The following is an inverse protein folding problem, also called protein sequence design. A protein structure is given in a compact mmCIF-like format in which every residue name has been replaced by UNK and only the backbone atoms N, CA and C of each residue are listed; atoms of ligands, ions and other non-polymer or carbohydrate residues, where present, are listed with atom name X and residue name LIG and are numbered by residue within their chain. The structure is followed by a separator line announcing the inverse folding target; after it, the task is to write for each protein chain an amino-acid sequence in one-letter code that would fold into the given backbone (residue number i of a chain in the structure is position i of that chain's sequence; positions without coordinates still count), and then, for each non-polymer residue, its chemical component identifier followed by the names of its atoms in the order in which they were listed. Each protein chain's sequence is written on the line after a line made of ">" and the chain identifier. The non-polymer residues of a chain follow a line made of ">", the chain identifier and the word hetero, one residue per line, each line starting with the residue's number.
data_IF_719373387511
#
_entry.id   IF_719373387511
#
_cell.length_a   1.000
_cell.length_b   1.000
_cell.length_c   1.000
_cell.angle_alpha   90.00
_cell.angle_beta   90.00
_cell.angle_gamma   90.00
#
_symmetry.space_group_name_H-M   'P 1'
#
loop_
_entity.id
_entity.type
_entity.pdbx_description
1 polymer ?
#
# COMPACT_ATOMS: atom_id res chain seq x y z
N UNK A 1 22.38 -24.15 -5.50
CA UNK A 1 20.69 -23.65 -4.77
C UNK A 1 20.09 -23.60 -5.51
N UNK A 2 18.75 -24.07 -4.96
CA UNK A 2 17.55 -24.24 -6.15
C UNK A 2 16.98 -22.11 -5.43
N UNK A 3 16.82 -21.61 -6.06
CA UNK A 3 16.02 -20.31 -5.99
C UNK A 3 14.36 -20.34 -6.12
N UNK A 4 13.46 -20.22 -5.88
CA UNK A 4 12.26 -20.20 -6.15
C UNK A 4 12.27 -19.10 -7.14
N UNK A 5 11.88 -19.04 -8.31
CA UNK A 5 10.94 -17.49 -9.31
C UNK A 5 9.87 -16.94 -8.70
N UNK A 6 9.52 -17.91 -7.73
CA UNK A 6 7.82 -17.78 -7.31
C UNK A 6 7.86 -16.46 -5.95
N UNK A 7 9.20 -16.25 -5.55
CA UNK A 7 9.13 -15.24 -4.64
C UNK A 7 9.43 -13.80 -5.13
N UNK A 8 9.50 -13.76 -7.03
CA UNK A 8 9.84 -12.21 -7.14
C UNK A 8 8.74 -11.96 -7.98
N UNK A 9 8.19 -11.15 -6.89
CA UNK A 9 6.91 -10.60 -7.61
C UNK A 9 6.95 -9.60 -8.36
N UNK A 10 4.97 -9.49 -8.73
CA UNK A 10 5.13 -7.91 -9.61
C UNK A 10 5.95 -6.31 -9.15
N UNK A 11 5.69 -6.58 -7.79
CA UNK A 11 5.83 -5.23 -6.94
C UNK A 11 7.22 -5.62 -6.12
N UNK A 12 7.12 -6.49 -5.45
CA UNK A 12 8.42 -6.84 -4.24
C UNK A 12 9.07 -8.34 -4.19
N UNK A 13 9.93 -9.00 -3.84
CA UNK A 13 10.49 -10.13 -3.06
C UNK A 13 9.30 -10.56 -1.92
N UNK A 14 8.89 -11.92 -2.15
CA UNK A 14 7.73 -12.35 -1.05
C UNK A 14 7.62 -13.86 -1.03
N UNK A 15 7.81 -14.31 0.04
CA UNK A 15 7.89 -16.22 0.30
C UNK A 15 7.77 -16.23 2.08
N UNK A 16 7.95 -17.51 2.36
CA UNK A 16 7.82 -19.01 3.28
C UNK A 16 9.39 -18.83 3.83
N UNK A 17 9.53 -17.86 4.97
CA UNK A 17 10.93 -17.94 5.32
C UNK A 17 11.99 -19.15 5.10
N UNK A 18 11.61 -20.30 6.38
CA UNK A 18 11.96 -21.16 6.46
C UNK A 18 12.15 -22.16 5.05
N UNK A 19 11.61 -22.16 3.79
CA UNK A 19 11.50 -22.78 2.76
C UNK A 19 11.94 -22.17 1.65
N UNK A 20 11.44 -20.42 1.47
CA UNK A 20 11.72 -19.98 -0.07
C UNK A 20 12.48 -18.77 0.46
N UNK A 21 12.69 -17.80 1.20
CA UNK A 21 13.04 -16.87 1.37
C UNK A 21 14.09 -16.62 2.58
N UNK A 22 15.02 -17.57 2.39
CA UNK A 22 16.49 -18.17 3.64
C UNK A 22 17.33 -17.26 3.27
N UNK A 23 18.29 -17.01 4.66
CA UNK A 23 19.03 -16.19 4.81
C UNK A 23 19.61 -15.95 3.55
N UNK A 24 20.65 -16.90 3.43
CA UNK A 24 21.26 -17.27 1.88
C UNK A 24 20.50 -16.58 0.67
N UNK A 25 19.62 -16.82 0.66
CA UNK A 25 18.86 -16.39 -0.59
C UNK A 25 18.74 -14.62 -0.69
N UNK A 26 18.12 -14.38 0.88
CA UNK A 26 18.25 -12.98 0.76
C UNK A 26 19.62 -12.60 0.49
N UNK A 27 20.80 -13.09 1.05
CA UNK A 27 22.38 -12.66 1.46
C UNK A 27 22.32 -12.37 -0.61
N UNK A 28 21.64 -13.19 -1.47
CA UNK A 28 22.44 -13.39 -2.73
C UNK A 28 21.45 -12.19 -3.41
N UNK A 29 20.21 -11.77 -3.06
CA UNK A 29 19.59 -10.42 -3.35
C UNK A 29 20.09 -9.52 -2.78
N UNK A 30 20.71 -9.69 -1.46
CA UNK A 30 21.93 -8.37 -1.53
C UNK A 30 22.64 -8.21 -2.35
N UNK A 31 23.55 -8.84 -3.00
CA UNK A 31 24.33 -8.75 -3.93
C UNK A 31 23.89 -8.43 -5.22
N UNK A 32 22.68 -9.10 -5.64
CA UNK A 32 22.23 -8.01 -6.59
C UNK A 32 21.81 -6.54 -6.53
N UNK A 33 20.78 -6.41 -5.92
CA UNK A 33 20.66 -5.06 -5.10
C UNK A 33 21.61 -4.13 -5.00
N UNK A 34 22.54 -4.62 -4.10
CA UNK A 34 24.23 -3.86 -4.48
C UNK A 34 25.26 -3.59 -5.95
N UNK A 35 25.02 -4.90 -6.69
CA UNK A 35 25.96 -4.76 -7.90
C UNK A 35 24.55 -3.32 -9.13
N UNK A 36 23.34 -3.86 -8.64
CA UNK A 36 22.47 -2.97 -9.59
C UNK A 36 22.53 -1.37 -8.71
N UNK A 37 22.64 -1.09 -8.10
CA UNK A 37 22.98 0.34 -7.16
C UNK A 37 24.23 0.66 -7.67
N UNK A 38 25.84 0.42 -7.66
CA UNK A 38 26.46 0.19 -8.26
C UNK A 38 26.57 0.77 -9.61
N UNK A 39 26.19 -0.30 -10.15
CA UNK A 39 25.74 0.60 -11.94
C UNK A 39 25.26 1.65 -12.12
N UNK A 40 24.07 1.99 -11.25
CA UNK A 40 23.70 3.01 -11.58
C UNK A 40 24.40 4.47 -10.85
N UNK A 41 25.76 3.81 -10.41
CA UNK A 41 26.44 4.99 -9.64
C UNK A 41 26.03 5.36 -7.91
N UNK A 42 25.25 4.50 -7.44
CA UNK A 42 25.20 4.81 -5.89
C UNK A 42 25.49 3.61 -5.10
N UNK A 43 26.19 4.37 -4.37
CA UNK A 43 26.85 3.84 -3.26
C UNK A 43 26.04 3.41 -2.19
N UNK A 44 25.66 4.29 -1.89
CA UNK A 44 24.43 4.65 -0.17
C UNK A 44 23.54 3.94 -0.36
N UNK A 45 23.06 2.73 0.51
CA UNK A 45 21.98 1.62 0.70
C UNK A 45 21.28 2.02 1.65
N UNK A 46 19.59 2.54 2.20
CA UNK A 46 19.49 2.85 3.26
C UNK A 46 18.32 1.28 3.48
N UNK A 47 18.81 0.45 4.78
CA UNK A 47 18.22 -0.67 5.06
C UNK A 47 17.46 -0.76 6.48
N UNK A 48 15.86 -1.02 6.20
CA UNK A 48 15.10 -0.81 7.40
C UNK A 48 14.24 -2.20 7.70
N UNK A 49 13.69 -2.30 8.70
CA UNK A 49 13.18 -3.63 8.42
C UNK A 49 11.76 -3.41 9.70
N UNK A 50 10.32 -4.34 9.43
CA UNK A 50 9.68 -4.26 10.32
C UNK A 50 9.83 -5.38 11.41
N UNK A 51 8.65 -5.18 12.28
CA UNK A 51 8.56 -6.25 14.01
C UNK A 51 9.09 -7.61 13.42
N UNK A 52 8.60 -8.65 12.60
CA UNK A 52 8.82 -10.03 11.86
C UNK A 52 10.22 -10.53 12.68
N UNK A 53 9.34 -11.52 13.11
CA UNK A 53 10.99 -12.30 14.02
C UNK A 53 12.27 -12.76 13.48
N UNK A 54 11.46 -13.08 11.69
CA UNK A 54 12.77 -13.15 11.36
C UNK A 54 13.27 -12.15 10.29
N UNK A 55 13.46 -10.65 10.71
CA UNK A 55 13.43 -9.76 9.96
C UNK A 55 14.85 -9.31 10.54
N UNK A 56 15.62 -9.62 11.62
CA UNK A 56 16.89 -9.14 12.46
C UNK A 56 17.97 -10.21 11.86
N UNK A 57 17.67 -11.72 11.47
CA UNK A 57 18.61 -12.79 10.56
C UNK A 57 18.72 -12.38 8.89
N UNK A 58 17.55 -11.70 8.45
CA UNK A 58 17.06 -11.72 7.30
C UNK A 58 18.09 -10.69 7.06
N UNK A 59 18.25 -9.10 8.11
CA UNK A 59 18.62 -8.04 7.58
C UNK A 59 20.55 -8.15 7.56
N UNK A 60 20.33 -8.79 8.77
CA UNK A 60 22.11 -9.29 8.76
C UNK A 60 22.72 -9.77 7.35
N UNK A 61 21.87 -10.63 7.08
CA UNK A 61 22.01 -11.38 5.33
C UNK A 61 22.49 -10.52 4.44
N UNK A 62 21.03 -9.27 4.17
CA UNK A 62 21.12 -8.76 3.26
C UNK A 62 22.22 -7.59 3.37
N UNK A 63 22.38 -6.90 4.41
CA UNK A 63 23.77 -6.05 4.87
C UNK A 63 24.80 -6.86 4.41
N UNK A 64 25.00 -8.08 4.92
CA UNK A 64 25.93 -8.66 4.08
C UNK A 64 26.27 -8.63 2.76
N UNK A 65 25.59 -9.28 1.97
CA UNK A 65 25.49 -9.06 0.18
C UNK A 65 25.52 -7.68 -0.18
N UNK A 66 24.99 -6.69 0.38
CA UNK A 66 25.10 -5.19 -0.03
C UNK A 66 26.73 -4.70 0.12
N UNK A 67 27.40 -5.11 1.20
CA UNK A 67 28.75 -4.84 1.87
C UNK A 67 29.63 -5.70 0.65
N UNK A 68 29.32 -6.52 0.42
CA UNK A 68 30.44 -7.42 -0.44
C UNK A 68 30.32 -7.28 -1.83
N UNK A 69 29.08 -5.91 -2.17
CA UNK A 69 28.79 -5.20 -3.70
C UNK A 69 29.54 -4.25 -3.68
N UNK A 70 30.16 -3.52 -2.57
CA UNK A 70 30.71 -2.17 -2.22
C UNK A 70 29.70 -1.51 -1.72
N UNK A 71 29.09 -1.42 -1.81
CA UNK A 71 27.72 -0.55 -0.76
C UNK A 71 28.21 -0.04 0.39
N UNK A 72 27.60 1.20 0.64
CA UNK A 72 27.68 1.59 2.41
C UNK A 72 26.11 1.78 2.91
N UNK A 73 26.05 0.76 3.69
CA UNK A 73 24.68 0.34 4.29
C UNK A 73 24.69 1.36 5.14
N UNK A 74 23.23 2.08 5.14
CA UNK A 74 22.88 3.08 6.62
C UNK A 74 21.52 1.89 6.84
N UNK A 75 22.22 1.31 7.36
CA UNK A 75 21.09 0.58 8.57
C UNK A 75 20.23 1.97 9.78
N UNK A 76 18.63 1.47 9.74
CA UNK A 76 17.46 2.20 10.52
C UNK A 76 16.91 1.46 11.65
N UNK A 77 17.34 0.31 11.59
CA UNK A 77 16.50 -0.61 12.43
C UNK A 77 15.20 -0.83 11.84
N UNK A 78 14.49 -1.15 13.24
CA UNK A 78 12.81 -1.69 13.15
C UNK A 78 12.13 -0.75 12.77
N UNK A 79 11.46 -0.15 11.59
CA UNK A 79 10.64 0.84 11.34
C UNK A 79 9.67 0.81 10.16
N UNK A 80 8.81 1.18 10.49
CA UNK A 80 7.30 1.57 9.34
C UNK A 80 8.51 1.53 7.48
N UNK A 81 7.42 0.87 6.42
CA UNK A 81 8.15 1.05 5.66
C UNK A 81 8.32 2.50 5.09
N UNK A 82 7.30 3.21 5.40
CA UNK A 82 7.45 4.68 4.64
C UNK A 82 8.81 5.52 5.55
N UNK A 83 9.24 5.51 6.26
CA UNK A 83 10.27 5.76 7.11
C UNK A 83 11.89 5.74 5.99
N UNK A 84 11.88 3.70 5.79
CA UNK A 84 12.70 3.75 4.90
C UNK A 84 12.95 4.81 4.08
N UNK A 85 11.62 4.94 3.28
CA UNK A 85 11.62 5.90 2.04
C UNK A 85 11.60 7.35 2.28
N UNK A 86 11.41 7.88 3.59
CA UNK A 86 12.18 9.21 4.09
C UNK A 86 13.58 9.02 3.96
N UNK A 87 13.88 8.05 4.85
CA UNK A 87 15.35 8.12 4.65
C UNK A 87 16.20 8.15 3.59
N UNK A 88 15.73 7.45 2.40
CA UNK A 88 16.30 7.70 1.16
C UNK A 88 15.56 8.91 0.54
N UNK A 89 15.13 9.93 1.13
CA UNK A 89 15.10 11.20 0.52
C UNK A 89 15.53 12.33 1.14
N UNK A 90 16.25 11.91 2.50
CA UNK A 90 16.66 13.06 3.75
C UNK A 90 18.15 12.86 3.83
N UNK A 91 18.26 11.55 3.81
CA UNK A 91 19.92 11.30 3.47
C UNK A 91 20.90 11.44 2.27
N UNK A 92 22.25 11.27 2.10
CA UNK A 92 23.03 10.77 0.92
C UNK A 92 22.47 9.32 0.73
N UNK A 93 21.64 8.83 0.55
CA UNK A 93 21.38 7.91 -0.24
C UNK A 93 20.07 7.70 -1.33
N UNK A 94 20.31 7.27 -2.09
CA UNK A 94 18.70 7.28 -3.14
C UNK A 94 17.98 5.34 -3.15
N UNK A 95 18.91 5.11 -2.64
CA UNK A 95 18.66 3.43 -2.67
C UNK A 95 18.15 2.99 -1.23
N UNK A 96 17.34 2.03 -1.26
CA UNK A 96 16.93 1.64 -0.10
C UNK A 96 16.24 0.45 -0.04
N UNK A 97 16.18 -0.54 0.98
CA UNK A 97 15.44 -1.89 1.01
C UNK A 97 14.83 -2.12 2.48
N UNK A 98 13.27 -2.27 2.23
CA UNK A 98 12.66 -2.56 3.37
C UNK A 98 12.39 -4.20 3.58
N UNK A 99 13.23 -4.75 4.45
CA UNK A 99 12.50 -6.32 5.11
C UNK A 99 11.10 -6.05 5.85
N UNK A 100 10.35 -7.03 4.92
CA UNK A 100 8.57 -7.08 5.28
C UNK A 100 7.72 -7.61 4.70
N UNK A 101 7.23 -8.34 5.11
CA UNK A 101 6.26 -9.40 5.17
C UNK A 101 4.53 -8.32 4.82
N UNK A 102 4.94 -7.29 4.94
CA UNK A 102 3.81 -6.26 5.24
C UNK A 102 2.06 -7.06 5.90
N UNK A 103 1.07 -7.10 5.27
CA UNK A 103 -0.17 -7.60 6.13
C UNK A 103 0.13 -9.29 5.84
N UNK A 104 0.95 -9.69 5.37
CA UNK A 104 1.17 -11.49 4.95
C UNK A 104 1.04 -12.02 6.90
N UNK A 105 0.70 -13.08 6.59
CA UNK A 105 0.65 -14.45 7.50
C UNK A 105 2.18 -14.29 8.14
N UNK A 106 3.06 -14.59 9.59
CA UNK A 106 3.55 -14.20 10.42
C UNK A 106 4.97 -15.34 10.18
N UNK A 107 4.75 -16.21 8.96
CA UNK A 107 5.95 -17.69 8.22
C UNK A 107 6.29 -16.28 7.20
N UNK A 108 5.69 -15.46 6.63
CA UNK A 108 6.12 -14.45 5.45
C UNK A 108 6.72 -13.60 5.93
N UNK A 109 7.89 -13.14 5.19
CA UNK A 109 9.07 -12.14 4.89
C UNK A 109 9.32 -11.47 3.30
N UNK A 110 9.53 -10.66 3.15
CA UNK A 110 9.77 -10.13 1.73
C UNK A 110 10.89 -8.70 1.78
N UNK A 111 10.94 -8.21 0.65
CA UNK A 111 11.99 -7.01 0.53
C UNK A 111 10.80 -5.94 -0.59
N UNK A 112 10.52 -4.68 -0.38
CA UNK A 112 10.89 -4.16 -1.31
C UNK A 112 11.76 -3.13 -1.28
N UNK A 113 11.99 -2.69 -2.60
CA UNK A 113 12.70 -2.22 -2.90
C UNK A 113 13.55 -0.75 -3.46
N UNK A 114 14.49 0.08 -3.46
CA UNK A 114 14.21 1.12 -4.25
C UNK A 114 15.48 1.14 -4.63
N UNK A 115 15.99 1.45 -5.78
CA UNK A 115 17.60 1.79 -6.47
C UNK A 115 17.25 2.94 -7.03
N UNK A 116 18.23 4.08 -6.62
CA UNK A 116 18.63 5.91 -7.60
C UNK A 116 17.31 6.65 -7.48
N UNK A 117 16.50 6.18 -6.43
CA UNK A 117 15.01 6.68 -6.52
C UNK A 117 13.88 6.40 -7.08
N UNK A 118 13.85 4.97 -7.52
CA UNK A 118 13.29 4.22 -8.35
C UNK A 118 12.74 3.46 -7.34
N UNK A 119 10.89 2.55 -6.90
CA UNK A 119 10.91 1.64 -6.53
C UNK A 119 10.65 0.65 -7.70
N UNK A 120 11.57 -1.08 -7.49
CA UNK A 120 11.32 -1.82 -8.11
C UNK A 120 10.35 -1.67 -8.57
N UNK A 121 9.81 -2.80 -9.55
CA UNK A 121 8.75 -3.77 -10.45
C UNK A 121 8.80 -4.37 -11.56
N UNK A 122 7.69 -5.34 -11.71
CA UNK A 122 7.96 -6.45 -12.92
C UNK A 122 9.62 -6.48 -13.61
N UNK A 123 9.43 -6.04 -14.57
CA UNK A 123 11.12 -6.69 -14.84
C UNK A 123 12.51 -6.32 -14.34
N UNK A 124 12.22 -5.09 -13.79
CA UNK A 124 13.15 -5.03 -12.61
C UNK A 124 13.33 -5.93 -11.47
N UNK A 125 12.33 -6.59 -11.12
CA UNK A 125 12.82 -7.44 -9.71
C UNK A 125 13.24 -8.93 -10.92
N UNK A 126 12.31 -9.05 -11.64
CA UNK A 126 13.12 -10.07 -12.76
C UNK A 126 14.46 -10.45 -12.75
N UNK A 127 15.36 -9.11 -13.72
CA UNK A 127 16.58 -8.87 -13.94
C UNK A 127 17.47 -8.87 -12.27
N UNK A 128 16.54 -8.61 -11.27
CA UNK A 128 17.85 -9.24 -10.14
C UNK A 128 17.87 -10.93 -9.67
N UNK A 129 15.98 -11.26 -10.21
CA UNK A 129 16.84 -12.85 -10.20
C UNK A 129 17.16 -13.32 -11.39
N UNK A 130 17.24 -12.98 -12.30
CA UNK A 130 18.62 -13.23 -14.06
C UNK A 130 19.56 -13.24 -12.93
N UNK A 131 20.75 -11.98 -12.47
CA UNK A 131 21.65 -11.33 -12.07
C UNK A 131 21.85 -12.42 -11.16
N UNK A 132 21.45 -12.87 -9.96
CA UNK A 132 21.49 -14.22 -9.19
C UNK A 132 21.49 -15.34 -10.20
N UNK A 133 20.91 -15.99 -11.44
CA UNK A 133 20.67 -16.84 -11.61
C UNK A 133 22.37 -17.10 -12.44
N UNK A 134 22.63 -16.04 -12.85
CA UNK A 134 24.34 -15.80 -13.92
C UNK A 134 25.34 -15.52 -12.97
N UNK A 135 25.38 -15.14 -11.85
CA UNK A 135 26.54 -15.07 -11.05
C UNK A 135 26.94 -14.03 -11.45
N UNK A 136 26.44 -12.86 -11.81
CA UNK A 136 26.73 -11.66 -12.17
C UNK A 136 26.75 -10.31 -10.78
N UNK A 137 27.61 -10.61 -10.15
CA UNK A 137 27.72 -9.82 -9.40
C UNK A 137 29.05 -9.03 -8.92
N UNK A 138 28.64 -7.28 -8.86
CA UNK A 138 30.21 -6.23 -8.61
C UNK A 138 30.58 -6.91 -6.95
N UNK A 139 31.34 -6.81 -6.82
CA UNK A 139 32.47 -7.21 -5.96
C UNK A 139 33.11 -6.17 -5.42
N UNK A 140 33.22 -5.74 -4.01
CA UNK A 140 33.66 -4.73 -3.34
C UNK A 140 33.79 -4.87 -1.79
N UNK A 141 34.10 -3.24 -1.08
CA UNK A 141 34.30 -3.35 0.38
C UNK A 141 33.10 -2.05 0.27
N UNK A 142 32.38 -2.57 1.16
CA UNK A 142 31.43 -1.36 1.75
C UNK A 142 31.50 -1.63 3.10
N UNK A 143 30.77 -0.45 3.74
CA UNK A 143 30.64 -0.54 5.44
C UNK A 143 29.25 -0.45 5.65
N UNK A 144 29.00 -0.72 6.79
CA UNK A 144 27.06 -0.70 7.44
C UNK A 144 27.83 -0.12 8.97
N UNK A 145 26.66 1.21 9.00
CA UNK A 145 26.60 2.79 9.86
C UNK A 145 24.96 2.09 10.29
N UNK A 146 24.90 2.17 11.71
CA UNK A 146 23.77 2.30 12.13
C UNK A 146 23.37 3.77 12.93
N UNK A 147 21.74 4.27 12.46
CA UNK A 147 21.48 5.31 12.66
C UNK A 147 20.24 5.40 13.36
N UNK A 148 19.70 5.79 14.23
CA UNK A 148 18.43 6.39 14.55
C UNK A 148 17.77 7.73 13.83
N UNK A 149 16.33 7.49 12.88
CA UNK A 149 15.67 8.46 12.06
C UNK A 149 14.28 8.96 12.95
N UNK A 150 13.85 7.83 13.59
CA UNK A 150 12.61 7.78 14.11
C UNK A 150 12.10 9.39 14.38
N UNK A 151 13.37 10.45 14.96
CA UNK A 151 13.01 11.81 15.61
C UNK A 151 12.85 13.12 14.07
N UNK A 152 14.09 12.37 13.27
CA UNK A 152 13.94 13.63 11.92
C UNK A 152 12.22 13.19 11.43
N UNK A 153 12.21 12.00 11.69
CA UNK A 153 10.48 11.64 10.58
C UNK A 153 9.49 12.49 11.23
N UNK A 154 9.12 12.14 12.53
CA UNK A 154 8.55 12.53 13.37
C UNK A 154 8.56 14.22 13.43
N UNK A 155 9.69 14.85 13.60
CA UNK A 155 10.10 16.21 13.32
C UNK A 155 9.57 17.04 12.18
N UNK A 156 9.64 16.03 11.05
CA UNK A 156 9.53 16.52 9.74
C UNK A 156 8.06 16.61 9.40
N UNK A 157 7.36 15.55 9.96
CA UNK A 157 5.38 15.66 10.04
C UNK A 157 5.57 16.66 10.74
N UNK A 158 5.66 17.26 11.70
CA UNK A 158 5.42 18.17 13.14
C UNK A 158 5.34 18.88 12.68
N UNK A 159 6.48 19.90 11.23
CA UNK A 159 6.75 20.70 10.88
C UNK A 159 5.72 21.21 10.14
N UNK A 160 5.19 20.33 9.53
CA UNK A 160 4.10 20.47 7.75
C UNK A 160 2.69 19.87 8.79
N UNK A 161 2.09 19.59 9.67
CA UNK A 161 1.14 19.54 10.02
C UNK A 161 0.31 20.48 11.48
N UNK A 162 -0.39 21.42 11.07
CA UNK A 162 -1.04 22.09 12.17
C UNK A 162 -2.51 21.97 12.59
N UNK A 163 -2.91 21.13 13.88
CA UNK A 163 -3.87 20.82 14.27
C UNK A 163 -4.49 22.40 15.31
N UNK A 164 -5.46 22.80 14.66
CA UNK A 164 -6.19 23.83 14.90
C UNK A 164 -7.07 23.46 15.95
N UNK A 165 -7.95 22.32 16.88
CA UNK A 165 -8.16 21.89 17.66
C UNK A 165 -7.50 20.60 18.33
N UNK A 166 -7.73 20.13 19.47
CA UNK A 166 -7.34 18.52 20.01
C UNK A 166 -8.00 17.82 19.68
N UNK A 167 -7.73 16.97 18.92
CA UNK A 167 -8.77 15.45 19.06
C UNK A 167 -8.66 14.60 19.75
N UNK A 168 -9.50 13.61 19.98
CA UNK A 168 -9.54 11.71 20.82
C UNK A 168 -9.38 11.38 19.77
N UNK A 169 -8.18 10.56 19.62
CA UNK A 169 -8.32 9.50 18.67
C UNK A 169 -7.81 8.12 18.73
N UNK A 170 -8.45 7.19 18.46
CA UNK A 170 -7.88 5.53 18.63
C UNK A 170 -7.01 5.20 17.71
N UNK A 171 -5.73 4.86 18.01
CA UNK A 171 -5.20 4.53 17.27
C UNK A 171 -4.87 2.81 17.45
N UNK A 172 -5.27 2.03 16.27
CA UNK A 172 -4.52 0.55 16.38
C UNK A 172 -3.48 0.29 15.03
N UNK A 173 -2.18 -0.33 16.03
CA UNK A 173 -0.94 -1.00 15.30
C UNK A 173 -1.18 -2.69 14.42
N UNK A 174 -2.16 -2.96 15.27
CA UNK A 174 -2.37 -4.47 15.30
C UNK A 174 -0.96 -5.21 15.69
N UNK A 175 -0.36 -5.30 16.63
CA UNK A 175 0.74 -5.08 16.82
C UNK A 175 2.12 -4.87 15.83
N UNK A 176 1.54 -4.47 14.68
CA UNK A 176 2.87 -4.20 13.33
C UNK A 176 3.98 -3.31 13.72
N UNK A 177 4.94 -2.66 12.85
CA UNK A 177 5.82 -1.86 13.05
C UNK A 177 5.12 -0.16 13.79
N UNK A 178 4.25 -0.05 13.02
CA UNK A 178 3.64 1.64 13.43
C UNK A 178 3.71 1.70 14.58
N UNK A 179 3.28 0.52 15.50
CA UNK A 179 3.28 0.90 17.05
C UNK A 179 4.60 1.63 17.73
N UNK A 180 5.96 1.12 16.84
CA UNK A 180 6.69 2.18 17.52
C UNK A 180 7.08 3.61 17.33
N UNK A 181 6.34 4.34 16.02
CA UNK A 181 6.03 5.35 16.08
C UNK A 181 5.27 5.98 15.98
N UNK A 182 3.89 5.67 15.88
CA UNK A 182 2.42 6.09 15.64
C UNK A 182 2.08 6.94 17.14
N UNK A 183 2.27 6.39 18.47
CA UNK A 183 2.18 6.61 19.50
C UNK A 183 2.98 7.99 19.49
N UNK A 184 3.97 8.17 19.60
CA UNK A 184 5.05 9.50 19.92
C UNK A 184 4.47 10.04 18.54
N UNK A 185 4.41 10.13 17.07
CA UNK A 185 4.04 10.88 15.61
C UNK A 185 2.57 11.80 16.76
N UNK A 186 1.37 10.97 17.16
CA UNK A 186 0.42 11.56 17.26
C UNK A 186 0.40 12.67 18.24
N UNK A 187 1.47 12.02 19.44
CA UNK A 187 1.68 12.57 20.77
C UNK A 187 2.01 14.12 20.79
N UNK A 188 3.17 14.31 19.88
CA UNK A 188 3.70 15.18 19.43
C UNK A 188 3.24 16.71 18.46
N UNK A 189 1.64 16.01 17.95
CA UNK A 189 0.86 16.53 17.24
C UNK A 189 0.05 16.98 18.37
N UNK A 190 -0.35 16.66 19.29
CA UNK A 190 -1.24 17.26 20.22
C UNK A 190 -2.52 16.46 20.10
N UNK A 191 -2.88 15.34 20.27
CA UNK A 191 -3.38 14.36 19.95
C UNK A 191 -3.67 13.97 21.43
N UNK A 192 -4.92 13.70 21.78
CA UNK A 192 -5.18 12.90 23.11
C UNK A 192 -5.40 11.58 22.31
N UNK A 193 -5.31 10.40 23.06
CA UNK A 193 -4.67 9.09 22.39
C UNK A 193 -5.40 7.90 23.33
N UNK A 194 -6.37 7.00 22.93
CA UNK A 194 -6.54 5.75 22.96
C UNK A 194 -5.67 4.76 22.37
N UNK A 195 -4.75 4.07 22.64
CA UNK A 195 -3.79 2.72 21.96
C UNK A 195 -4.42 1.99 22.27
N UNK A 196 -4.68 1.12 20.57
CA UNK A 196 -4.96 -0.46 20.69
C UNK A 196 -3.48 -0.89 19.80
N UNK A 197 -3.29 -2.67 20.42
CA UNK A 197 -2.11 -3.12 20.14
C UNK A 197 -0.70 -2.53 19.68
N UNK A 198 -0.23 -1.25 19.83
CA UNK A 198 0.79 -0.64 19.68
C UNK A 198 2.34 -1.39 20.15
N UNK A 199 2.60 -2.46 20.86
CA UNK A 199 3.55 -2.96 21.47
C UNK A 199 3.83 -4.06 20.48
N UNK A 200 5.15 -3.90 19.02
CA UNK A 200 5.76 -4.40 18.33
C UNK A 200 5.29 -5.99 18.74
N UNK A 201 5.17 -7.00 18.18
CA UNK A 201 5.04 -8.44 18.07
C UNK A 201 4.87 -8.96 17.02
N UNK A 202 5.79 -9.41 16.18
CA UNK A 202 5.99 -10.40 15.16
C UNK A 202 4.90 -11.50 14.74
N UNK A 203 4.46 -12.10 16.23
CA UNK A 203 3.44 -12.71 15.98
C UNK A 203 2.11 -12.53 15.55
N UNK A 204 2.16 -11.11 16.06
CA UNK A 204 0.37 -10.76 15.29
C UNK A 204 -0.45 -10.93 16.50
N UNK A 205 -0.44 -11.54 17.74
CA UNK A 205 -1.40 -12.50 18.71
C UNK A 205 -2.66 -11.43 18.92
N UNK A 206 -3.06 -10.34 18.45
CA UNK A 206 -4.38 -9.86 18.50
C UNK A 206 -5.22 -9.89 17.59
N UNK A 207 -4.90 -9.52 16.85
CA UNK A 207 -5.33 -9.80 15.18
C UNK A 207 -4.42 -9.48 14.35
N UNK A 208 -4.54 -9.95 12.96
CA UNK A 208 -3.84 -9.87 11.34
C UNK A 208 -3.73 -8.57 11.35
N UNK A 209 -2.75 -7.70 11.45
CA UNK A 209 -2.63 -6.23 10.90
C UNK A 209 -2.75 -6.21 9.33
N UNK A 210 -4.03 -6.17 9.18
CA UNK A 210 -4.67 -5.47 7.69
C UNK A 210 -6.27 -5.25 7.83
N UNK A 211 -5.99 -3.69 8.05
CA UNK A 211 -7.20 -3.04 7.80
C UNK A 211 -8.64 -2.73 6.74
N UNK A 212 -7.80 -3.62 5.37
CA UNK A 212 -8.78 -3.98 4.17
C UNK A 212 -10.22 -4.87 4.74
N UNK A 213 -9.74 -5.82 6.28
CA UNK A 213 -10.70 -6.62 6.51
C UNK A 213 -11.26 -6.39 7.57
N UNK A 214 -12.79 -5.67 7.50
CA UNK A 214 -13.45 -5.42 8.30
C UNK A 214 -13.40 -6.22 9.78
N UNK A 215 -13.19 -7.50 9.97
CA UNK A 215 -13.32 -8.51 11.14
C UNK A 215 -11.71 -7.67 11.74
N UNK A 216 -10.43 -6.93 11.25
CA UNK A 216 -9.37 -6.64 11.73
C UNK A 216 -9.77 -5.31 12.58
N UNK A 217 -10.73 -4.63 12.05
CA UNK A 217 -11.41 -3.43 13.01
C UNK A 217 -12.59 -3.63 13.75
N UNK A 218 -12.86 -4.66 13.97
CA UNK A 218 -13.94 -4.83 15.37
C UNK A 218 -13.41 -4.38 16.88
N UNK A 219 -12.34 -4.14 17.44
CA UNK A 219 -11.53 -3.72 18.46
C UNK A 219 -11.54 -2.30 18.22
N UNK A 220 -10.95 -1.46 17.06
CA UNK A 220 -11.70 -0.52 16.99
C UNK A 220 -12.34 0.66 16.69
N UNK A 221 -13.45 -0.42 16.42
CA UNK A 221 -14.69 0.09 15.87
C UNK A 221 -15.43 0.23 17.17
N UNK A 222 -15.13 -0.38 18.42
CA UNK A 222 -15.78 -0.52 19.89
C UNK A 222 -15.35 0.17 20.71
N UNK A 223 -13.67 0.82 20.48
CA UNK A 223 -13.05 1.42 21.36
C UNK A 223 -13.70 2.57 21.10
N UNK A 224 -13.29 3.18 19.31
CA UNK A 224 -13.99 4.80 19.46
C UNK A 224 -15.19 4.79 19.53
N UNK A 225 -16.43 4.29 19.90
CA UNK A 225 -17.61 4.10 20.32
C UNK A 225 -17.58 4.07 21.96
N UNK A 226 -16.83 3.70 22.43
CA UNK A 226 -16.82 3.53 24.24
C UNK A 226 -16.05 4.47 24.75
N UNK A 227 -15.28 4.75 24.50
CA UNK A 227 -14.26 5.93 24.55
C UNK A 227 -14.85 7.78 23.93
N UNK A 228 -15.91 7.37 22.65
CA UNK A 228 -16.21 8.75 22.16
C UNK A 228 -15.67 9.31 21.08
N UNK A 229 -14.73 9.01 20.65
CA UNK A 229 -13.30 9.41 20.00
C UNK A 229 -14.11 9.91 19.06
N UNK A 230 -13.19 11.13 18.21
CA UNK A 230 -13.34 11.64 16.84
C UNK A 230 -13.41 10.99 16.08
N UNK A 231 -12.75 9.99 15.74
CA UNK A 231 -11.98 8.94 14.81
C UNK A 231 -10.94 7.70 15.60
N UNK A 232 -11.22 6.82 14.36
CA UNK A 232 -9.84 5.27 14.89
C UNK A 232 -9.50 5.63 13.46
N UNK A 233 -7.84 5.03 13.87
CA UNK A 233 -6.68 5.06 12.67
C UNK A 233 -6.50 3.30 12.70
N UNK A 234 -6.59 2.56 12.08
CA UNK A 234 -5.76 1.56 11.80
C UNK A 234 -4.53 1.33 10.70
N UNK A 235 -3.18 0.89 11.58
CA UNK A 235 -2.48 0.53 10.95
C UNK A 235 -1.85 -0.99 9.68
N UNK A 236 -1.48 -0.97 8.80
CA UNK A 236 -0.90 -2.44 8.61
C UNK A 236 0.53 -2.79 8.81
N UNK A 237 0.82 -4.30 9.02
CA UNK A 237 2.01 -4.64 9.49
C UNK A 237 3.31 -3.96 9.34
N UNK A 238 3.45 -3.09 8.04
CA UNK A 238 4.84 -2.16 8.09
C UNK A 238 4.16 -0.62 7.40
N UNK A 239 2.42 -0.33 8.24
CA UNK A 239 2.79 1.43 8.28
C UNK A 239 2.75 1.86 7.35
N UNK A 240 2.25 1.48 5.38
CA UNK A 240 2.13 1.66 4.82
C UNK A 240 0.81 2.09 4.06
N UNK A 241 -0.54 1.16 5.10
CA UNK A 241 -1.76 1.62 4.97
C UNK A 241 -2.76 1.90 5.96
N UNK A 242 -3.63 2.64 5.37
CA UNK A 242 -4.29 3.56 6.59
C UNK A 242 -5.75 3.01 6.64
N UNK A 243 -6.54 2.22 7.75
CA UNK A 243 -8.00 2.27 7.99
C UNK A 243 -8.51 3.08 8.55
N UNK A 244 -9.23 3.72 8.22
CA UNK A 244 -10.40 4.74 9.19
C UNK A 244 -11.82 4.46 9.54
N UNK A 245 -12.01 4.56 10.71
CA UNK A 245 -13.20 4.53 11.53
C UNK A 245 -13.88 5.94 11.58
N UNK A 246 -15.01 5.86 11.34
CA UNK A 246 -15.59 7.19 11.99
C UNK A 246 -15.98 7.42 13.40
N UNK A 247 -16.44 8.67 13.63
CA UNK A 247 -16.73 8.70 15.39
C UNK A 247 -18.11 8.02 15.39
N UNK A 248 -18.88 7.66 14.57
CA UNK A 248 -19.98 6.84 14.75
C UNK A 248 -19.39 4.92 14.46
N UNK A 249 -18.76 4.66 14.48
CA UNK A 249 -17.95 3.43 14.20
C UNK A 249 -18.13 2.68 12.37
N UNK A 250 -18.38 4.02 11.73
CA UNK A 250 -18.45 3.25 10.04
C UNK A 250 -17.04 3.37 9.44
N UNK A 251 -16.81 2.15 8.91
CA UNK A 251 -15.73 1.99 8.22
C UNK A 251 -15.91 3.06 7.01
N UNK A 252 -14.90 3.89 6.66
CA UNK A 252 -14.49 4.98 5.22
C UNK A 252 -13.80 4.15 4.75
N UNK A 253 -13.79 3.56 3.93
CA UNK A 253 -13.09 2.72 2.60
C UNK A 253 -12.04 4.04 1.90
N UNK A 254 -10.77 3.33 1.71
CA UNK A 254 -9.43 4.44 1.29
C UNK A 254 -10.04 5.10 -0.05
N UNK A 255 -10.70 4.95 -0.94
CA UNK A 255 -11.14 5.33 -2.09
C UNK A 255 -12.35 6.34 -1.62
N UNK A 256 -12.80 6.61 -0.52
CA UNK A 256 -13.76 7.74 0.10
C UNK A 256 -13.14 8.65 0.86
N UNK A 257 -12.08 8.06 1.44
CA UNK A 257 -11.10 9.09 1.90
C UNK A 257 -10.32 9.69 0.93
N UNK A 258 -10.17 9.13 -0.23
CA UNK A 258 -9.56 9.94 -1.50
C UNK A 258 -10.01 10.85 -1.65
N UNK A 259 -11.56 10.77 -1.54
CA UNK A 259 -12.37 12.22 -1.94
C UNK A 259 -11.86 13.43 -1.17
N UNK A 260 -11.57 12.96 0.24
CA UNK A 260 -11.74 13.97 1.58
C UNK A 260 -9.99 14.54 0.78
N UNK A 261 -9.43 13.59 0.97
CA UNK A 261 -7.94 14.29 0.62
C UNK A 261 -7.86 14.88 -0.45
N UNK A 262 -8.28 14.60 -1.77
CA UNK A 262 -8.69 15.27 -3.18
C UNK A 262 -9.15 16.44 -2.95
N UNK A 263 -10.07 16.34 -2.44
CA UNK A 263 -10.93 18.25 -2.07
C UNK A 263 -10.02 19.22 -1.11
N UNK A 264 -9.35 18.63 -0.41
CA UNK A 264 -8.32 19.48 0.65
C UNK A 264 -6.94 19.09 -0.62
N UNK A 265 -6.47 19.08 -1.19
CA UNK A 265 -5.20 19.12 -1.68
C UNK A 265 -5.32 20.17 -3.35
N UNK A 266 -6.94 20.12 -3.69
CA UNK A 266 -7.05 20.68 -4.65
C UNK A 266 -7.87 21.88 -4.53
N UNK A 267 -7.92 22.43 -2.96
CA UNK A 267 -8.57 23.59 -2.64
C UNK A 267 -7.72 25.17 -3.11
N UNK A 268 -5.77 24.19 -2.65
CA UNK A 268 -4.58 25.00 -2.42
C UNK A 268 -3.79 24.60 -4.29
N UNK A 269 -4.25 23.48 -5.05
CA UNK A 269 -3.42 23.29 -6.07
C UNK A 269 -4.44 22.57 -7.69
N UNK A 270 -5.47 24.17 -7.50
CA UNK A 270 -6.73 23.66 -8.79
C UNK A 270 -5.28 23.57 -10.27
N UNK A 271 -6.58 22.05 -10.68
CA UNK A 271 -5.31 21.93 -11.60
C UNK A 271 -4.86 20.41 -11.67
N UNK A 272 -4.56 20.68 -10.42
CA UNK A 272 -3.33 19.31 -10.31
C UNK A 272 -4.52 18.23 -10.53
N UNK A 273 -3.17 17.03 -11.15
CA UNK A 273 -3.72 15.20 -10.97
C UNK A 273 -3.56 14.72 -9.84
N UNK A 274 -4.88 13.89 -9.87
CA UNK A 274 -4.81 12.90 -8.77
C UNK A 274 -5.39 11.53 -9.18
N UNK A 275 -4.30 10.83 -8.98
CA UNK A 275 -4.27 9.33 -9.55
C UNK A 275 -5.18 8.20 -8.66
N UNK A 276 -5.68 7.90 -9.32
CA UNK A 276 -6.69 6.63 -8.53
C UNK A 276 -6.58 5.15 -9.38
N UNK A 277 -6.44 4.01 -8.00
CA UNK A 277 -6.32 2.19 -8.90
C UNK A 277 -8.04 2.37 -9.68
N UNK A 278 -7.93 1.09 -10.50
CA UNK A 278 -9.15 0.38 -11.32
C UNK A 278 -9.63 0.16 -10.08
N UNK A 279 -10.12 -0.04 -8.21
CA UNK A 279 -10.50 -0.42 -7.73
C UNK A 279 -11.56 0.78 -7.24
N UNK A 280 -11.03 1.65 -7.39
CA UNK A 280 -11.73 2.69 -6.62
C UNK A 280 -13.14 3.03 -7.24
N UNK A 281 -13.78 3.63 -6.30
CA UNK A 281 -15.18 3.78 -6.70
C UNK A 281 -15.73 4.82 -7.77
N UNK A 282 -16.23 4.72 -8.40
CA UNK A 282 -16.74 5.54 -10.04
C UNK A 282 -17.41 7.07 -9.65
N UNK A 283 -17.15 7.24 -8.56
CA UNK A 283 -17.60 8.74 -8.06
C UNK A 283 -16.18 9.38 -7.06
N UNK A 284 -14.74 8.62 -7.55
CA UNK A 284 -13.72 9.38 -7.05
C UNK A 284 -13.43 10.40 -8.37
N UNK A 285 -13.54 9.63 -9.67
CA UNK A 285 -13.22 10.48 -11.03
C UNK A 285 -14.29 11.88 -10.73
N UNK A 286 -15.44 12.00 -10.49
CA UNK A 286 -16.46 13.10 -10.24
C UNK A 286 -16.08 14.08 -9.50
N UNK A 287 -15.46 13.76 -8.20
CA UNK A 287 -15.31 14.57 -7.11
C UNK A 287 -14.06 15.23 -7.37
N UNK A 288 -12.94 14.45 -7.75
CA UNK A 288 -11.74 15.19 -8.52
C UNK A 288 -12.02 16.24 -9.63
N UNK A 289 -12.76 15.85 -10.43
CA UNK A 289 -12.78 17.21 -11.37
C UNK A 289 -14.10 18.44 -10.97
N UNK A 290 -14.99 18.14 -10.16
CA UNK A 290 -15.76 18.77 -9.64
C UNK A 290 -14.98 19.61 -8.42
N UNK A 291 -14.12 19.36 -7.98
CA UNK A 291 -12.80 20.26 -7.47
C UNK A 291 -11.82 21.49 -8.06
N UNK A 292 -12.16 20.83 -9.07
CA UNK A 292 -10.88 21.52 -10.59
C UNK A 292 -9.81 20.44 -10.47
N UNK A 293 -9.66 19.32 -10.22
CA UNK A 293 -8.86 18.80 -10.52
C UNK A 293 -8.69 17.63 -11.95
N UNK A 294 -7.47 16.91 -12.26
CA UNK A 294 -7.53 15.75 -13.53
C UNK A 294 -7.70 14.70 -12.57
N UNK A 295 -8.22 13.73 -12.73
CA UNK A 295 -8.19 12.38 -12.07
C UNK A 295 -7.37 11.18 -13.41
N UNK A 296 -7.12 10.41 -13.21
CA UNK A 296 -5.98 9.66 -13.99
C UNK A 296 -5.78 8.46 -13.03
N UNK A 297 -6.89 7.51 -13.68
CA UNK A 297 -7.28 6.02 -13.33
C UNK A 297 -5.48 5.19 -13.87
N UNK A 298 -5.03 4.50 -12.84
CA UNK A 298 -3.96 3.75 -12.80
C UNK A 298 -4.35 1.83 -12.76
N UNK A 299 -3.46 0.96 -13.29
CA UNK A 299 -3.39 0.29 -12.29
C UNK A 299 -2.94 -0.20 -10.97
N UNK A 300 -3.06 -0.99 -10.31
CA UNK A 300 -2.98 -1.38 -8.65
C UNK A 300 -1.69 -2.31 -9.00
N UNK A 301 -1.21 -1.70 -7.83
CA UNK A 301 0.34 -1.80 -7.07
C UNK A 301 1.26 -0.74 -6.92
N UNK A 302 1.57 -0.64 -5.68
CA UNK A 302 2.34 0.74 -4.74
C UNK A 302 3.27 1.11 -5.99
N UNK A 303 4.35 0.42 -6.27
CA UNK A 303 5.70 0.60 -7.62
C UNK A 303 4.68 1.39 -8.67
N UNK A 304 3.54 0.89 -9.39
CA UNK A 304 3.18 1.05 -10.54
C UNK A 304 2.97 2.46 -10.42
N UNK A 305 1.62 2.93 -9.08
CA UNK A 305 1.35 3.96 -8.57
C UNK A 305 2.56 5.25 -8.45
N UNK A 306 3.54 4.84 -7.83
CA UNK A 306 4.66 5.67 -7.56
C UNK A 306 4.85 6.09 -8.56
N UNK A 307 5.69 5.16 -9.80
CA UNK A 307 5.71 5.78 -11.05
C UNK A 307 4.75 6.45 -11.85
N UNK A 308 3.75 6.29 -11.76
CA UNK A 308 2.99 7.06 -12.21
C UNK A 308 2.74 8.31 -12.14
N UNK A 309 2.61 8.57 -10.72
CA UNK A 309 2.70 10.25 -9.85
C UNK A 309 4.16 10.81 -10.01
N UNK A 310 5.18 9.83 -10.68
CA UNK A 310 6.48 11.03 -11.12
C UNK A 310 6.58 11.04 -12.48
N UNK A 311 6.05 10.39 -13.45
CA UNK A 311 5.23 10.39 -14.83
C UNK A 311 5.00 11.87 -15.35
N UNK A 312 3.51 12.05 -14.53
CA UNK A 312 2.67 12.70 -14.37
C UNK A 312 2.55 13.94 -13.64
N UNK A 313 3.63 13.99 -12.48
CA UNK A 313 4.01 15.38 -11.55
C UNK A 313 2.57 14.71 -10.82
N UNK A 314 1.89 14.13 -10.57
CA UNK A 314 0.51 14.61 -9.85
C UNK A 314 0.66 14.92 -8.55
N UNK A 315 -0.59 15.54 -7.92
CA UNK A 315 0.00 16.23 -6.27
C UNK A 315 -0.12 15.12 -5.13
N UNK A 316 -0.98 13.70 -5.57
CA UNK A 316 -1.96 12.80 -4.38
C UNK A 316 -2.01 11.71 -5.29
N UNK A 317 -1.79 10.50 -4.90
CA UNK A 317 -2.62 9.23 -5.44
C UNK A 317 -2.78 8.31 -3.91
N UNK A 318 -3.89 7.42 -4.14
CA UNK A 318 -4.58 6.53 -3.81
C UNK A 318 -4.73 5.50 -4.53
N UNK A 319 -4.79 4.47 -3.46
CA UNK A 319 -5.63 2.98 -4.07
C UNK A 319 -6.11 2.46 -3.04
N UNK A 320 -7.28 1.49 -3.64
CA UNK A 320 -8.49 1.54 -2.52
C UNK A 320 -8.20 0.37 -1.40
N UNK A 321 -6.86 -0.23 -1.35
CA UNK A 321 -5.74 -1.21 -0.87
C UNK A 321 -5.45 -0.42 0.75
N UNK A 322 -5.48 1.32 0.94
CA UNK A 322 -5.16 2.21 1.80
C UNK A 322 -3.62 2.34 1.71
N UNK A 323 -2.97 2.09 0.49
CA UNK A 323 -2.26 2.76 0.12
C UNK A 323 -2.47 4.49 -0.21
N UNK A 324 -1.62 5.50 0.34
CA UNK A 324 -1.91 6.60 0.00
C UNK A 324 -0.69 7.45 -0.24
N UNK A 325 -0.81 8.27 -1.26
CA UNK A 325 0.63 9.08 -1.90
C UNK A 325 0.52 10.22 -1.84
N UNK A 326 0.56 11.30 -0.59
CA UNK A 326 1.12 12.74 -1.13
C UNK A 326 2.00 12.93 -1.50
N UNK A 327 2.42 14.07 -2.88
CA UNK A 327 3.49 14.66 -3.30
C UNK A 327 3.49 16.35 -3.26
N UNK A 328 1.88 16.14 -2.78
CA UNK A 328 1.85 17.53 -2.64
C UNK A 328 2.32 17.90 -1.08
N UNK A 329 3.33 18.85 -0.23
CA UNK A 329 3.71 18.88 0.49
C UNK A 329 4.49 17.60 1.61
N UNK A 330 4.52 16.54 0.24
CA UNK A 330 5.62 15.38 0.57
C UNK A 330 6.31 14.64 -0.36
N UNK A 331 6.94 13.33 -0.03
CA UNK A 331 7.64 13.60 -1.05
C UNK A 331 7.05 12.05 -1.91
N UNK A 332 5.83 11.53 -2.20
CA UNK A 332 5.68 11.05 -3.03
C UNK A 332 5.03 9.51 -2.66
N UNK A 333 5.93 8.87 -1.70
CA UNK A 333 5.28 8.12 -1.37
C UNK A 333 4.22 7.46 -0.42
N UNK A 334 3.95 5.91 -0.42
CA UNK A 334 2.99 5.81 0.58
C UNK A 334 3.07 5.40 2.09
N UNK A 335 2.25 6.15 2.65
CA UNK A 335 2.71 6.83 4.13
C UNK A 335 1.64 6.59 4.92
N UNK A 336 1.13 6.00 5.93
CA UNK A 336 -0.19 6.09 6.57
C UNK A 336 -0.03 6.57 7.51
N UNK A 337 1.34 6.52 8.41
CA UNK A 337 1.53 7.83 9.62
C UNK A 337 1.22 9.80 9.07
N UNK A 338 1.40 9.67 7.91
CA UNK A 338 1.62 10.88 7.57
C UNK A 338 -0.09 11.52 6.75
N UNK A 339 -0.42 10.35 6.11
CA UNK A 339 -1.47 9.96 5.40
C UNK A 339 -3.10 10.56 6.59
N UNK A 340 -2.97 9.69 7.78
CA UNK A 340 -3.19 10.34 9.23
C UNK A 340 -3.19 11.32 9.46
N UNK A 341 -2.18 12.22 10.09
CA UNK A 341 -1.63 13.51 10.31
C UNK A 341 -2.36 14.19 9.32
N UNK A 342 -2.31 14.33 7.80
CA UNK A 342 -2.79 14.49 6.87
C UNK A 342 -4.67 14.71 7.27
N UNK A 343 -5.32 13.44 7.46
CA UNK A 343 -6.43 13.78 7.77
C UNK A 343 -6.90 14.27 9.05
N UNK A 344 -6.23 14.11 10.43
CA UNK A 344 -6.06 14.57 11.33
C UNK A 344 -6.17 15.88 11.48
N UNK A 345 -5.17 16.70 10.50
CA UNK A 345 -5.49 18.56 9.75
C UNK A 345 -6.51 18.71 9.63
N UNK A 346 -7.61 17.79 8.20
CA UNK A 346 -8.69 18.34 7.87
C UNK A 346 -9.50 18.33 8.79
N UNK A 347 -9.80 17.35 9.65
CA UNK A 347 -10.81 16.94 10.58
C UNK A 347 -10.84 18.32 11.72
N UNK A 348 -9.05 18.79 12.34
CA UNK A 348 -8.92 19.73 13.25
C UNK A 348 -9.84 20.75 12.91
N UNK A 349 -9.55 21.61 11.24
CA UNK A 349 -9.98 22.39 10.75
C UNK A 349 -11.28 22.67 10.45
N UNK A 350 -12.05 21.60 10.82
CA UNK A 350 -13.34 21.97 10.63
C UNK A 350 -14.42 21.79 12.04
N UNK A 351 -15.78 22.46 11.78
CA UNK A 351 -16.85 22.54 12.51
C UNK A 351 -17.55 21.15 12.49
N UNK A 352 -17.22 20.27 11.51
CA UNK A 352 -18.09 19.30 11.51
C UNK A 352 -17.07 18.01 12.25
N UNK A 353 -17.67 16.85 12.71
CA UNK A 353 -17.55 15.26 12.96
C UNK A 353 -16.63 14.96 11.58
N UNK A 354 -16.08 14.08 11.81
CA UNK A 354 -15.47 12.96 11.26
C UNK A 354 -16.55 12.31 10.18
N UNK A 355 -17.76 11.99 10.58
CA UNK A 355 -18.48 11.31 9.92
C UNK A 355 -19.26 12.45 8.44
N UNK A 356 -19.77 13.47 9.45
CA UNK A 356 -20.25 14.68 9.15
C UNK A 356 -19.28 15.22 7.46
N UNK A 357 -17.61 15.20 7.76
CA UNK A 357 -17.30 15.78 6.52
C UNK A 357 -17.15 14.19 5.39
N UNK A 358 -17.67 13.14 5.78
CA UNK A 358 -18.00 12.15 4.62
C UNK A 358 -19.63 11.99 4.21
N UNK A 359 -20.05 12.32 5.17
CA UNK A 359 -21.56 12.46 4.80
C UNK A 359 -21.64 13.59 3.43
N UNK A 360 -20.65 14.45 3.49
CA UNK A 360 -21.07 15.16 2.20
C UNK A 360 -20.64 14.44 0.82
N UNK A 361 -20.05 13.23 0.61
CA UNK A 361 -20.00 12.63 -0.68
C UNK A 361 -21.13 11.91 -0.45
N UNK A 362 -21.24 11.84 -2.24
CA UNK A 362 -22.01 10.62 -2.48
C UNK A 362 -21.47 9.01 -2.36
N UNK A 363 -22.34 8.21 -1.95
CA UNK A 363 -21.89 6.79 -1.66
C UNK A 363 -22.60 5.67 -2.72
N UNK A 364 -22.20 5.08 -3.11
CA UNK A 364 -22.46 3.40 -4.16
C UNK A 364 -22.74 2.72 -3.04
N UNK A 365 -23.63 1.75 -3.65
CA UNK A 365 -23.25 0.30 -2.95
C UNK A 365 -21.83 -0.03 -4.08
N UNK A 366 -21.26 -1.11 -2.90
CA UNK A 366 -20.29 -1.73 -3.64
C UNK A 366 -20.22 -3.37 -2.86
N UNK A 367 -19.38 -4.15 -3.43
CA UNK A 367 -19.06 -5.19 -2.92
C UNK A 367 -18.46 -5.46 -2.13
N UNK A 368 -17.37 -6.57 -1.49
CA UNK A 368 -16.12 -6.61 -0.77
C UNK A 368 -15.99 -7.16 -2.44
N UNK A 369 -14.06 -7.37 -1.97
CA UNK A 369 -13.65 -7.94 -3.15
C UNK A 369 -14.14 -9.54 -2.87
N UNK A 370 -14.11 -9.90 -4.30
CA UNK A 370 -14.55 -11.41 -4.46
C UNK A 370 -13.20 -11.67 -5.07
N UNK A 371 -13.02 -13.31 -4.59
CA UNK A 371 -11.56 -14.04 -5.13
C UNK A 371 -12.61 -15.58 -6.08
N UNK A 372 -11.96 -15.33 -7.16
CA UNK A 372 -12.24 -16.68 -7.76
C UNK A 372 -10.93 -17.08 -7.52
N UNK A 373 -10.63 -18.49 -6.71
CA UNK A 373 -8.96 -18.89 -6.56
C UNK A 373 -8.83 -20.08 -7.38
N UNK A 374 -7.61 -20.17 -8.09
CA UNK A 374 -6.98 -21.12 -9.04
C UNK A 374 -5.59 -22.09 -8.12
N UNK A 375 -6.03 -23.55 -8.65
CA UNK A 375 -4.59 -24.31 -7.53
C UNK A 375 -3.53 -23.87 -7.82
N UNK A 376 -2.86 -23.85 -9.29
CA UNK A 376 -1.89 -22.66 -9.56
C UNK A 376 -1.45 -21.29 -9.67
N UNK A 377 -0.21 -20.71 -9.44
CA UNK A 377 0.21 -19.33 -9.80
C UNK A 377 0.24 -19.45 -11.35
N UNK A 378 -0.11 -18.49 -12.05
CA UNK A 378 -0.51 -18.19 -13.71
C UNK A 378 -1.26 -19.06 -13.60
N UNK A 379 -2.21 -19.31 -13.81
CA UNK A 379 -3.61 -20.09 -14.27
C UNK A 379 -4.87 -18.74 -14.24
N UNK A 380 -4.52 -17.65 -13.37
CA UNK A 380 -5.42 -16.38 -13.11
C UNK A 380 -4.96 -15.35 -14.29
N UNK A 381 -3.55 -16.02 -14.85
CA UNK A 381 -3.32 -14.88 -16.17
C UNK A 381 -3.90 -15.22 -17.48
N UNK A 382 -3.85 -16.92 -17.71
CA UNK A 382 -4.30 -17.20 -18.56
C UNK A 382 -5.81 -17.40 -18.81
N UNK A 383 -6.96 -17.40 -17.13
CA UNK A 383 -8.05 -16.96 -17.28
C UNK A 383 -8.17 -15.66 -17.49
N UNK A 384 -7.95 -14.57 -17.36
CA UNK A 384 -7.61 -13.43 -17.91
C UNK A 384 -7.53 -13.15 -19.38
N UNK A 385 -6.65 -13.39 -19.94
CA UNK A 385 -6.19 -13.49 -21.38
C UNK A 385 -7.42 -14.29 -21.86
N UNK A 386 -7.69 -15.31 -21.74
CA UNK A 386 -9.20 -15.70 -22.23
C UNK A 386 -10.42 -14.62 -22.41
N UNK A 387 -10.62 -14.50 -20.79
CA UNK A 387 -12.04 -13.19 -20.84
C UNK A 387 -11.75 -11.88 -21.61
N UNK A 388 -10.58 -11.57 -21.82
CA UNK A 388 -10.07 -10.78 -22.46
C UNK A 388 -10.42 -10.59 -24.20
N UNK A 389 -10.32 -11.90 -24.51
CA UNK A 389 -10.31 -11.87 -25.63
C UNK A 389 -11.66 -12.71 -26.23
N UNK A 390 -12.89 -12.19 -25.19
CA UNK A 390 -14.24 -12.42 -25.29
C UNK A 390 -15.30 -11.50 -24.62
N UNK A 391 -14.89 -9.89 -24.61
CA UNK A 391 -15.18 -9.18 -24.02
C UNK A 391 -16.90 -8.89 -24.49
N UNK A 392 -17.56 -9.45 -23.99
CA UNK A 392 -19.49 -8.70 -24.47
C UNK A 392 -20.04 -8.00 -23.91
N UNK A 393 -20.25 -6.31 -23.79
CA UNK A 393 -20.64 -5.31 -22.66
C UNK A 393 -21.19 -4.25 -23.26
N UNK A 394 -22.05 -4.52 -24.34
CA UNK A 394 -22.64 -3.40 -25.18
C UNK A 394 -23.24 -2.40 -24.12
N UNK A 395 -22.89 -1.17 -25.01
CA UNK A 395 -23.35 -0.28 -24.51
C UNK A 395 -22.14 0.48 -23.32
N UNK A 396 -20.89 -0.20 -22.46
CA UNK A 396 -20.36 0.26 -21.56
C UNK A 396 -18.77 0.54 -21.85
N UNK A 397 -18.52 1.42 -20.90
CA UNK A 397 -17.23 1.90 -21.58
C UNK A 397 -15.77 1.43 -20.69
N UNK A 398 -15.29 0.14 -21.63
CA UNK A 398 -14.14 -0.78 -21.25
C UNK A 398 -13.21 0.02 -21.04
N UNK A 399 -12.12 -0.39 -19.99
CA UNK A 399 -11.21 -0.07 -19.29
C UNK A 399 -9.85 -1.52 -19.13
N UNK A 400 -8.68 -1.62 -19.83
CA UNK A 400 -8.38 -2.88 -19.69
C UNK A 400 -6.76 -2.54 -19.01
N UNK A 401 -6.78 -1.21 -18.39
CA UNK A 401 -5.25 -1.37 -17.80
C UNK A 401 -4.80 -1.69 -16.71
N UNK A 402 -5.70 -2.82 -16.21
CA UNK A 402 -5.22 -3.78 -15.34
C UNK A 402 -6.58 -4.60 -15.09
N UNK A 403 -6.72 -5.43 -16.29
CA UNK A 403 -7.85 -6.70 -16.22
C UNK A 403 -8.52 -5.82 -17.32
N UNK A 404 -9.92 -6.22 -16.62
CA UNK A 404 -11.12 -5.51 -17.32
C UNK A 404 -11.96 -4.99 -16.53
N UNK A 405 -12.35 -3.30 -16.13
CA UNK A 405 -13.30 -2.77 -16.44
C UNK A 405 -14.40 -2.55 -16.78
N UNK A 406 -15.66 -2.53 -16.62
CA UNK A 406 -17.02 -2.27 -17.40
C UNK A 406 -17.37 -1.15 -16.94
N UNK A 407 -17.74 0.11 -17.25
CA UNK A 407 -18.31 1.15 -16.73
C UNK A 407 -19.33 1.15 -17.79
N UNK A 408 -20.69 1.25 -16.86
CA UNK A 408 -22.40 2.23 -16.98
C UNK A 408 -22.46 2.99 -16.43
N UNK A 409 -23.63 3.90 -17.08
CA UNK A 409 -24.06 5.18 -16.09
C UNK A 409 -24.18 5.21 -14.58
N UNK A 410 -24.69 3.94 -14.34
CA UNK A 410 -25.31 3.66 -12.51
C UNK A 410 -24.18 2.47 -11.70
N UNK A 411 -23.24 1.81 -13.00
CA UNK A 411 -22.71 1.01 -12.37
C UNK A 411 -21.62 0.08 -12.97
N UNK A 412 -20.51 -0.26 -12.55
CA UNK A 412 -19.69 -0.76 -12.77
C UNK A 412 -18.64 -2.21 -12.19
N UNK A 413 -18.11 -2.99 -13.55
CA UNK A 413 -18.05 -4.63 -12.69
C UNK A 413 -16.50 -4.44 -12.87
N UNK A 414 -15.24 -5.06 -12.56
CA UNK A 414 -14.11 -5.14 -12.98
C UNK A 414 -13.22 -7.05 -12.32
N UNK A 415 -12.80 -7.44 -12.88
CA UNK A 415 -12.08 -8.62 -13.07
C UNK A 415 -11.19 -8.48 -13.57
N UNK A 416 -9.81 -8.86 -12.62
CA UNK A 416 -8.30 -8.59 -12.75
C UNK A 416 -7.64 -9.69 -12.15
N UNK A 417 -6.43 -10.05 -12.65
CA UNK A 417 -5.49 -11.11 -11.97
C UNK A 417 -5.32 -10.96 -10.89
N UNK A 418 -4.71 -11.46 -9.80
CA UNK A 418 -4.02 -10.81 -8.31
C UNK A 418 -2.48 -11.40 -9.11
N UNK A 419 -1.60 -10.25 -8.63
CA UNK A 419 -0.14 -10.51 -8.74
C UNK A 419 0.50 -11.40 -7.66
N UNK A 420 -0.31 -11.62 -6.47
CA UNK A 420 0.31 -11.90 -5.50
C UNK A 420 0.06 -13.17 -5.14
N UNK A 421 -1.39 -13.88 -5.33
CA UNK A 421 -1.94 -15.09 -5.33
C UNK A 421 -2.58 -14.87 -6.48
N UNK A 422 -2.70 -17.05 -6.79
CA UNK A 422 -3.70 -17.61 -7.76
C UNK A 422 -4.95 -17.39 -7.80
N UNK A 423 -5.45 -16.00 -8.35
CA UNK A 423 -6.76 -15.49 -8.03
C UNK A 423 -7.27 -14.91 -9.06
N UNK A 424 -8.48 -14.50 -9.62
CA UNK A 424 -9.21 -13.27 -10.26
C UNK A 424 -9.80 -12.57 -8.75
N UNK A 425 -9.49 -11.66 -9.04
CA UNK A 425 -10.27 -10.45 -7.92
C UNK A 425 -11.48 -9.91 -8.81
N UNK A 426 -12.60 -9.65 -8.30
CA UNK A 426 -13.65 -9.03 -8.62
C UNK A 426 -13.81 -7.96 -7.42
N UNK A 427 -14.61 -7.07 -8.19
CA UNK A 427 -15.09 -5.87 -7.44
C UNK A 427 -16.51 -5.20 -8.19
N UNK A 428 -17.68 -4.95 -7.63
CA UNK A 428 -18.76 -3.94 -8.17
C UNK A 428 -19.59 -2.75 -7.52
N UNK A 429 -19.71 -1.93 -8.55
CA UNK A 429 -20.63 -1.35 -7.69
C UNK A 429 -21.86 -0.41 -8.29
N UNK A 430 -22.75 -0.03 -7.71
CA UNK A 430 -23.90 0.20 -8.48
C UNK A 430 -24.69 1.13 -7.84
N UNK A 431 -25.68 1.93 -7.94
CA UNK A 431 -26.13 3.21 -7.16
C UNK A 431 -27.48 2.15 -6.43
N UNK A 432 -27.65 1.02 -6.67
CA UNK A 432 -28.89 0.63 -6.11
C UNK A 432 -29.06 -0.92 -6.17
N UNK A 433 -29.30 -1.80 -5.31
CA UNK A 433 -29.28 -3.45 -4.99
C UNK A 433 -29.82 -3.78 -6.47
N UNK A 434 -30.49 -3.43 -7.33
CA UNK A 434 -31.15 -4.04 -8.59
C UNK A 434 -29.90 -4.07 -9.78
N UNK A 435 -29.46 -2.78 -9.78
CA UNK A 435 -28.34 -2.93 -10.58
C UNK A 435 -27.06 -3.27 -10.05
N UNK A 436 -26.86 -3.26 -8.77
CA UNK A 436 -25.66 -4.30 -8.63
C UNK A 436 -25.76 -5.88 -8.74
N UNK A 437 -27.09 -6.24 -8.87
CA UNK A 437 -27.35 -7.48 -8.71
C UNK A 437 -26.95 -7.67 -10.62
N UNK A 438 -27.43 -6.87 -11.08
CA UNK A 438 -27.96 -7.12 -12.76
C UNK A 438 -26.07 -6.66 -13.61
N UNK A 439 -25.32 -6.28 -12.42
CA UNK A 439 -23.89 -6.03 -12.93
C UNK A 439 -23.14 -7.29 -12.87
N UNK A 440 -23.11 -8.22 -11.53
CA UNK A 440 -23.22 -8.97 -11.38
C UNK A 440 -23.33 -10.50 -12.18
N UNK A 441 -24.46 -10.76 -12.42
CA UNK A 441 -25.09 -11.53 -13.14
C UNK A 441 -24.40 -11.41 -14.97
N UNK A 442 -24.70 -10.16 -15.51
CA UNK A 442 -23.55 -9.78 -16.49
C UNK A 442 -21.96 -10.56 -16.45
N UNK A 443 -21.52 -10.13 -15.55
CA UNK A 443 -20.07 -11.00 -14.96
C UNK A 443 -20.31 -12.36 -15.36
N UNK A 444 -21.10 -12.89 -14.49
CA UNK A 444 -21.44 -14.68 -14.50
C UNK A 444 -21.42 -14.77 -15.41
N UNK A 445 -22.46 -14.46 -16.09
CA UNK A 445 -22.40 -15.15 -17.51
C UNK A 445 -21.30 -15.40 -18.44
N UNK A 446 -20.38 -14.03 -18.20
CA UNK A 446 -19.14 -13.90 -19.06
C UNK A 446 -18.10 -14.89 -18.53
N UNK A 447 -18.03 -15.19 -17.25
CA UNK A 447 -17.14 -15.59 -16.79
C UNK A 447 -17.56 -17.26 -17.16
N UNK A 448 -18.45 -17.90 -16.88
CA UNK A 448 -19.26 -18.82 -17.52
C UNK A 448 -19.07 -18.73 -18.71
N UNK A 449 -18.89 -18.18 -19.89
CA UNK A 449 -18.67 -18.38 -21.40
C UNK A 449 -17.62 -18.67 -21.68
N UNK A 450 -16.13 -18.35 -20.50
CA UNK A 450 -14.99 -18.52 -20.69
C UNK A 450 -14.95 -19.98 -19.70
N UNK A 451 -15.25 -20.97 -19.43
CA UNK A 451 -15.47 -21.77 -18.80
C UNK A 451 -14.73 -21.70 -17.27
N UNK A 452 -15.20 -20.64 -16.54
CA UNK A 452 -15.11 -20.13 -15.12
C UNK A 452 -15.79 -20.45 -14.15
N UNK A 453 -15.79 -21.01 -13.20
CA UNK A 453 -16.92 -21.08 -12.26
C UNK A 453 -16.79 -19.94 -11.25
N UNK A 454 -18.40 -19.01 -11.19
CA UNK A 454 -18.50 -18.13 -10.64
C UNK A 454 -19.61 -18.12 -9.77
N UNK A 455 -19.69 -19.47 -9.06
CA UNK A 455 -20.37 -20.05 -8.13
C UNK A 455 -20.63 -18.96 -6.51
N UNK A 456 -19.51 -17.97 -6.28
CA UNK A 456 -18.93 -16.98 -5.44
C UNK A 456 -19.84 -15.46 -5.76
N UNK A 457 -20.43 -15.25 -7.19
CA UNK A 457 -21.22 -13.99 -7.73
C UNK A 457 -22.59 -14.11 -7.41
#
# INVERSE_FOLDING_TARGET
>A
MNIPSSIFKAYDIRGIVETELTPEIVKLIGRAVGSESIEKGERGVVVGRDGRLTGPELSEALISGLIESGCHVVNIGMVPSPVVYFATHTKAATSGVMITGSHNPAEYNGLKIMIAGETLSAEKIQSLYTRILENDFKTGSGTSTSINIDQDYINTIKSDINLEKELNVVIDCGNGVAGNIAPQLFEALGVKLSKLFCLVDGRFPNHHPDPSKPKNLEDLIQEVIETKADLGLAFDGDGDRLGLIDNKGKIIWADQQMMLYAKDVLSRNKGAKIIFDVKCTSLLPKVISDNGGEPIMSRTGHSFIKRKLKETNAALAGEMSGHIFFKERWYGFDDALYTAARLLEIVSKSNKSCSELFDEFPVNLSTPEININFDKHGQQFEAMDSLSSHIDFPGANINTIDGVRVDYEDCWGLVRPSNTTPCLVLRFEAKDHTTLIDIQEKFKKWLESCDISAENL
#
